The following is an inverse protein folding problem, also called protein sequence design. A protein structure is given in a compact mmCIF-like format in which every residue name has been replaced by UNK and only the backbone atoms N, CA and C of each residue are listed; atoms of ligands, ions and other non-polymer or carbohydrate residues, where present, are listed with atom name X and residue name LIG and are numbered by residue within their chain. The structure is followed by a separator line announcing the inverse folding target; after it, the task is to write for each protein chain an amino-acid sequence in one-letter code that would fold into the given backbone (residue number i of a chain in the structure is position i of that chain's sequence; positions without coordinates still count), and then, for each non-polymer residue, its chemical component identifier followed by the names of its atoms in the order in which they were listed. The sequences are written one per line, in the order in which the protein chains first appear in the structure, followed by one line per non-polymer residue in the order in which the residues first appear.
data_IF_977543578853
#
_entry.id   IF_977543578853
#
_cell.length_a   1.000
_cell.length_b   1.000
_cell.length_c   1.000
_cell.angle_alpha   90.00
_cell.angle_beta   90.00
_cell.angle_gamma   90.00
#
_symmetry.space_group_name_H-M   'P 1'
#
loop_
_entity.id
_entity.type
_entity.pdbx_description
1 polymer ?
#
# COMPACT_ATOMS: atom_id res chain seq x y z
N UNK A 1 -28.31 -7.41 -1.97
CA UNK A 1 -27.01 -7.73 -2.68
C UNK A 1 -25.81 -7.38 -1.17
N UNK A 2 -25.32 -8.46 -1.51
CA UNK A 2 -24.53 -8.53 0.06
C UNK A 2 -23.58 -7.81 0.02
N UNK A 3 -23.13 -6.42 0.47
CA UNK A 3 -22.55 -5.84 0.21
C UNK A 3 -21.19 -6.29 0.97
N UNK A 4 -19.68 -6.62 0.06
CA UNK A 4 -18.75 -7.22 0.97
C UNK A 4 -18.18 -6.01 1.79
N UNK A 5 -17.93 -6.52 3.16
CA UNK A 5 -17.43 -5.78 4.11
C UNK A 5 -15.57 -5.47 3.92
N UNK A 6 -15.26 -4.26 4.07
CA UNK A 6 -13.63 -4.02 3.73
C UNK A 6 -12.99 -5.40 4.91
N UNK A 7 -12.24 -5.55 4.29
CA UNK A 7 -11.15 -6.49 5.10
C UNK A 7 -10.38 -5.69 5.75
N UNK A 8 -10.18 -6.02 7.18
CA UNK A 8 -8.82 -4.78 8.22
C UNK A 8 -8.39 -5.57 8.79
N UNK A 9 -6.83 -5.07 8.66
CA UNK A 9 -5.91 -5.39 9.50
C UNK A 9 -5.08 -4.55 9.94
N UNK A 10 -3.99 -5.11 11.25
CA UNK A 10 -2.97 -4.72 11.57
C UNK A 10 -1.62 -4.87 10.76
N UNK A 11 -1.26 -3.71 10.45
CA UNK A 11 0.43 -3.70 10.07
C UNK A 11 1.07 -4.48 10.93
N UNK A 12 2.14 -5.10 10.84
CA UNK A 12 3.39 -5.46 12.04
C UNK A 12 4.43 -4.58 11.48
N UNK A 13 5.00 -4.31 12.59
CA UNK A 13 6.46 -3.69 12.81
C UNK A 13 7.56 -4.75 12.35
N UNK A 14 8.33 -4.50 11.61
CA UNK A 14 9.72 -5.20 11.33
C UNK A 14 10.51 -5.29 12.44
N UNK A 15 10.48 -7.00 13.19
CA UNK A 15 11.75 -6.96 13.97
C UNK A 15 12.90 -6.14 14.28
N UNK A 16 13.78 -5.76 13.15
CA UNK A 16 15.12 -5.12 12.95
C UNK A 16 14.80 -3.58 12.90
N UNK A 17 13.78 -3.33 11.91
CA UNK A 17 13.79 -1.95 11.28
C UNK A 17 12.11 -1.67 11.77
N UNK A 18 11.71 -1.54 12.81
CA UNK A 18 10.18 -1.21 12.69
C UNK A 18 9.84 0.41 13.35
N UNK A 19 10.74 1.05 13.82
CA UNK A 19 10.67 2.59 14.15
C UNK A 19 10.36 2.66 15.30
N UNK A 20 10.47 3.77 16.31
CA UNK A 20 10.10 3.47 17.50
C UNK A 20 8.63 4.47 17.86
N UNK A 21 8.83 5.36 17.06
CA UNK A 21 7.31 6.53 16.98
C UNK A 21 6.70 5.83 16.41
N UNK A 22 6.21 4.83 15.68
CA UNK A 22 4.56 4.37 15.33
C UNK A 22 4.11 3.60 16.15
N UNK A 23 3.03 3.72 16.81
CA UNK A 23 2.54 2.84 17.90
C UNK A 23 1.40 1.83 17.23
N UNK A 24 0.87 1.84 16.27
CA UNK A 24 -0.02 1.27 14.85
C UNK A 24 -0.25 1.64 13.85
N UNK A 25 -0.15 0.90 12.89
CA UNK A 25 -0.71 1.03 11.62
C UNK A 25 -2.15 0.08 11.34
N UNK A 26 -3.29 0.47 11.09
CA UNK A 26 -4.73 -0.28 10.83
C UNK A 26 -4.00 0.21 8.92
N UNK A 27 -4.67 -0.82 8.60
CA UNK A 27 -5.12 -1.05 7.01
C UNK A 27 -6.18 -1.95 7.05
N UNK A 28 -6.88 -1.29 5.77
CA UNK A 28 -8.43 -2.11 5.36
C UNK A 28 -8.11 -1.72 3.95
N UNK A 29 -8.75 -2.74 3.20
CA UNK A 29 -8.71 -2.82 1.69
C UNK A 29 -10.26 -3.59 1.28
N UNK A 30 -10.40 -3.12 0.50
CA UNK A 30 -12.12 -3.70 -0.43
C UNK A 30 -11.91 -3.61 -2.00
N UNK A 31 -12.62 -4.67 -2.70
CA UNK A 31 -12.31 -4.74 -3.90
C UNK A 31 -14.02 -4.66 -4.21
N UNK A 32 -14.28 -3.57 -5.20
CA UNK A 32 -15.93 -3.41 -6.14
C UNK A 32 -15.73 -4.51 -7.26
N UNK A 33 -17.01 -4.91 -7.69
CA UNK A 33 -17.20 -5.38 -8.89
C UNK A 33 -17.17 -4.46 -10.08
N UNK A 34 -16.93 -3.26 -9.74
CA UNK A 34 -16.73 -2.36 -10.98
C UNK A 34 -14.63 -2.26 -11.30
N UNK A 35 -14.02 -3.18 -10.80
CA UNK A 35 -12.87 -3.34 -10.73
C UNK A 35 -12.42 -2.18 -10.29
N UNK A 36 -12.34 -1.60 -8.84
CA UNK A 36 -12.05 -0.64 -8.04
C UNK A 36 -11.56 -1.42 -6.72
N UNK A 37 -10.08 -0.58 -6.22
CA UNK A 37 -9.63 -1.22 -5.13
C UNK A 37 -9.66 -0.44 -4.31
N UNK A 38 -9.97 0.09 -2.94
CA UNK A 38 -10.27 1.01 -2.51
C UNK A 38 -8.94 0.38 -0.77
N UNK A 39 -7.99 0.73 -0.84
CA UNK A 39 -7.26 1.26 0.66
C UNK A 39 -7.06 2.43 1.43
N UNK A 40 -7.18 1.76 2.64
CA UNK A 40 -6.75 2.73 3.85
C UNK A 40 -6.27 2.46 5.27
N UNK A 41 -5.45 3.70 5.38
CA UNK A 41 -4.44 2.96 6.28
C UNK A 41 -4.39 4.47 7.49
N UNK A 42 -4.41 3.61 8.41
CA UNK A 42 -4.53 4.37 9.38
C UNK A 42 -3.27 4.57 10.35
N UNK A 43 -2.66 5.63 10.59
CA UNK A 43 -1.24 5.67 11.20
C UNK A 43 -1.51 5.95 12.91
N UNK A 44 -1.19 5.51 13.81
CA UNK A 44 -1.24 6.40 15.12
C UNK A 44 0.38 6.49 15.61
N UNK A 45 0.80 7.24 16.11
CA UNK A 45 2.30 7.56 16.86
C UNK A 45 2.45 9.51 17.39
N UNK A 46 4.01 9.16 17.10
CA UNK A 46 4.45 10.59 17.92
C UNK A 46 4.78 11.24 16.45
N UNK A 47 4.09 11.74 15.90
CA UNK A 47 3.70 12.93 14.54
C UNK A 47 5.12 13.65 14.74
N UNK A 48 5.53 14.36 15.52
CA UNK A 48 6.58 15.07 15.92
C UNK A 48 7.57 14.70 15.52
N UNK A 49 7.84 13.31 15.57
CA UNK A 49 9.32 12.20 15.33
C UNK A 49 8.87 11.52 14.36
N UNK A 50 8.07 12.35 13.59
CA UNK A 50 8.03 11.06 11.82
C UNK A 50 8.29 12.81 11.05
N UNK A 51 8.95 11.90 9.80
CA UNK A 51 9.13 13.03 8.78
C UNK A 51 7.96 12.76 7.55
N UNK A 52 6.91 13.61 7.97
CA UNK A 52 5.83 13.14 6.72
C UNK A 52 5.77 14.62 5.61
N UNK A 53 6.04 14.59 4.41
CA UNK A 53 5.85 15.39 3.37
C UNK A 53 4.28 16.19 3.63
N UNK A 54 4.50 17.42 3.47
CA UNK A 54 3.13 18.34 3.34
C UNK A 54 2.59 17.95 1.66
N UNK A 55 1.03 18.12 2.30
CA UNK A 55 0.29 17.73 1.05
C UNK A 55 0.29 18.69 -0.25
N UNK A 56 0.39 18.36 -1.04
CA UNK A 56 0.85 18.79 -2.74
C UNK A 56 -0.02 18.67 -3.53
N UNK A 57 0.14 18.34 -4.79
CA UNK A 57 -0.53 18.56 -5.64
C UNK A 57 -1.10 17.08 -6.16
N UNK A 58 -0.50 16.09 -5.86
CA UNK A 58 -0.86 14.53 -6.27
C UNK A 58 -0.34 14.83 -7.87
N UNK A 59 0.71 14.36 -7.92
CA UNK A 59 1.49 13.88 -9.12
C UNK A 59 2.16 12.33 -9.25
N UNK A 60 1.77 11.31 -10.38
CA UNK A 60 2.95 10.25 -10.52
C UNK A 60 4.54 10.69 -10.37
N UNK A 61 5.15 10.46 -9.23
CA UNK A 61 6.54 10.18 -8.77
C UNK A 61 7.27 8.97 -8.68
N UNK A 62 8.11 8.60 -8.80
CA UNK A 62 9.40 7.57 -9.14
C UNK A 62 10.01 8.00 -7.31
N UNK A 63 10.30 6.43 -6.61
CA UNK A 63 11.05 6.31 -5.19
C UNK A 63 10.35 7.22 -4.29
N UNK A 64 9.13 6.67 -4.30
CA UNK A 64 8.21 7.09 -2.93
C UNK A 64 8.55 6.40 -1.76
N UNK A 65 8.61 4.92 -2.09
CA UNK A 65 9.37 3.82 -0.64
C UNK A 65 10.29 4.48 0.04
N UNK A 66 11.42 5.93 -0.69
CA UNK A 66 12.52 6.01 0.32
C UNK A 66 12.20 6.94 1.38
N UNK A 67 11.00 6.95 1.48
CA UNK A 67 10.46 8.15 2.22
C UNK A 67 8.96 7.17 2.81
N UNK A 68 8.27 8.36 3.69
CA UNK A 68 6.76 7.85 4.30
C UNK A 68 6.42 7.65 3.05
N UNK A 69 5.79 6.48 3.52
CA UNK A 69 4.79 5.72 1.61
C UNK A 69 4.32 4.55 2.13
N UNK A 70 2.92 4.79 2.14
CA UNK A 70 1.94 3.23 2.00
C UNK A 70 1.55 2.78 0.81
N UNK A 71 1.86 1.37 0.97
CA UNK A 71 1.82 0.31 -0.25
C UNK A 71 1.24 -0.31 -0.54
N UNK A 72 0.41 -0.87 -1.93
CA UNK A 72 -0.30 -1.89 -2.04
C UNK A 72 0.52 -2.95 -2.82
N UNK A 73 0.63 -4.23 -3.03
CA UNK A 73 0.81 -4.76 -3.81
C UNK A 73 0.04 -6.29 -4.26
N UNK A 74 -0.49 -6.00 -5.38
CA UNK A 74 -1.66 -6.51 -5.80
C UNK A 74 -1.25 -7.75 -7.09
N UNK A 75 -1.94 -9.05 -6.56
CA UNK A 75 -1.74 -10.17 -7.54
C UNK A 75 -2.88 -11.29 -7.30
N UNK A 76 -3.11 -11.49 -8.48
CA UNK A 76 -4.38 -12.91 -8.87
C UNK A 76 -3.70 -14.08 -8.38
N UNK A 77 -4.89 -15.10 -8.30
CA UNK A 77 -3.76 -16.50 -7.90
C UNK A 77 -3.99 -16.89 -9.38
N UNK A 78 -2.29 -17.87 -9.24
CA UNK A 78 -1.99 -18.85 -10.14
C UNK A 78 -1.25 -17.97 -11.09
N UNK A 79 -0.83 -16.44 -10.79
CA UNK A 79 -0.16 -15.92 -11.62
C UNK A 79 1.25 -15.00 -11.16
N UNK A 80 2.33 -15.04 -11.41
CA UNK A 80 3.89 -14.58 -11.05
C UNK A 80 3.54 -13.09 -11.15
N UNK A 81 3.11 -12.45 -12.04
CA UNK A 81 3.32 -11.08 -12.19
C UNK A 81 2.50 -10.84 -11.03
N UNK A 82 2.66 -9.09 -10.66
CA UNK A 82 2.26 -8.37 -9.58
C UNK A 82 2.05 -6.80 -10.06
N UNK A 83 0.97 -6.28 -9.45
CA UNK A 83 1.56 -4.67 -9.49
C UNK A 83 1.75 -4.15 -7.98
N UNK A 84 2.49 -3.30 -8.15
CA UNK A 84 2.76 -2.14 -6.88
C UNK A 84 2.38 -0.70 -6.76
N UNK A 85 1.47 -0.51 -5.68
CA UNK A 85 0.93 0.70 -5.94
C UNK A 85 1.11 1.52 -4.49
N UNK A 86 2.33 2.60 -4.76
CA UNK A 86 2.85 3.61 -3.85
C UNK A 86 2.30 5.07 -4.34
N UNK A 87 1.69 5.23 -2.26
CA UNK A 87 1.09 5.99 -2.40
C UNK A 87 1.47 7.41 -1.01
N UNK A 88 1.90 7.82 -1.29
CA UNK A 88 2.31 9.30 -0.43
C UNK A 88 1.60 10.47 0.32
N UNK A 89 1.88 10.66 2.04
CA UNK A 89 0.69 11.82 2.24
C UNK A 89 1.14 13.16 1.60
N UNK A 90 2.03 12.82 0.74
CA UNK A 90 1.64 14.51 0.10
C UNK A 90 0.97 14.55 -1.19
N UNK A 91 0.33 12.82 -1.62
CA UNK A 91 -0.95 12.94 -2.40
C UNK A 91 -0.10 12.67 -3.57
N UNK A 92 1.38 12.25 -3.81
CA UNK A 92 1.81 11.72 -4.85
C UNK A 92 1.89 9.96 -5.31
N UNK A 93 1.78 9.38 -5.95
CA UNK A 93 1.31 8.39 -6.45
C UNK A 93 2.60 7.52 -7.58
N UNK A 94 3.03 6.46 -7.25
CA UNK A 94 3.09 5.53 -8.11
C UNK A 94 2.62 3.89 -8.60
N UNK A 95 2.64 3.45 -9.53
CA UNK A 95 2.40 2.47 -10.06
C UNK A 95 3.26 1.78 -10.82
N UNK A 96 3.37 0.33 -10.67
CA UNK A 96 4.41 -0.89 -11.12
C UNK A 96 4.10 -2.05 -11.81
N UNK A 97 4.39 -2.28 -12.66
CA UNK A 97 4.20 -3.48 -12.92
C UNK A 97 5.46 -4.26 -12.71
N UNK A 98 5.39 -5.48 -12.10
CA UNK A 98 6.18 -6.88 -12.26
C UNK A 98 5.81 -8.10 -13.30
N UNK A 99 7.04 -8.91 -13.54
CA UNK A 99 6.68 -9.51 -14.65
C UNK A 99 6.47 -11.64 -13.24
N UNK A 100 7.82 -11.08 -12.72
CA UNK A 100 7.85 -12.15 -11.50
C UNK A 100 8.69 -11.43 -10.38
N UNK A 101 8.74 -11.84 -9.12
CA UNK A 101 9.63 -11.45 -7.75
C UNK A 101 10.38 -10.56 -8.48
N UNK A 102 10.15 -9.54 -7.54
CA UNK A 102 11.41 -8.50 -8.31
C UNK A 102 11.87 -8.20 -9.52
N UNK A 103 11.37 -8.90 -10.77
CA UNK A 103 12.05 -8.43 -11.89
C UNK A 103 10.93 -8.12 -13.09
N UNK A 104 11.44 -7.93 -14.37
CA UNK A 104 10.27 -7.06 -15.02
C UNK A 104 9.65 -5.94 -14.66
N UNK A 105 10.35 -5.23 -13.75
CA UNK A 105 9.51 -3.57 -13.42
C UNK A 105 9.14 -2.76 -14.34
N UNK A 106 8.06 -2.71 -14.75
CA UNK A 106 7.98 -1.55 -15.35
C UNK A 106 6.51 -0.49 -15.13
N UNK A 107 6.55 0.63 -15.31
CA UNK A 107 5.85 1.34 -15.40
C UNK A 107 4.32 1.23 -15.70
N UNK A 108 3.50 1.14 -14.53
CA UNK A 108 2.24 1.25 -15.25
C UNK A 108 1.33 1.95 -15.57
N UNK A 109 0.53 1.76 -16.44
CA UNK A 109 -0.13 2.55 -17.26
C UNK A 109 -1.47 2.56 -17.01
N UNK A 110 -2.10 3.42 -16.05
CA UNK A 110 -3.49 3.48 -15.38
C UNK A 110 -3.71 4.79 -15.93
N UNK A 111 -5.40 3.85 -16.02
CA UNK A 111 -6.12 4.55 -17.34
C UNK A 111 -6.82 6.09 -16.38
N UNK A 112 -6.62 6.49 -15.04
CA UNK A 112 -7.04 7.18 -14.62
C UNK A 112 -5.86 7.47 -13.02
N UNK A 113 -5.18 8.44 -12.74
CA UNK A 113 -4.84 8.41 -11.42
C UNK A 113 -5.23 7.63 -10.38
N UNK A 114 -4.87 7.26 -9.29
CA UNK A 114 -5.56 6.92 -8.15
C UNK A 114 -6.03 8.31 -7.47
N UNK A 115 -7.16 8.04 -6.76
CA UNK A 115 -7.99 9.02 -5.91
C UNK A 115 -7.06 9.17 -4.48
N UNK A 116 -6.95 9.95 -3.91
CA UNK A 116 -6.29 9.84 -2.74
C UNK A 116 -6.45 10.91 -1.53
N UNK A 117 -6.89 10.57 -0.78
CA UNK A 117 -7.19 11.70 0.05
C UNK A 117 -6.60 11.68 1.62
N UNK A 118 -5.87 12.74 2.44
CA UNK A 118 -5.04 12.03 3.55
C UNK A 118 -6.05 13.24 4.73
N UNK A 119 -6.06 12.91 5.77
CA UNK A 119 -6.29 13.62 7.13
C UNK A 119 -5.11 13.16 8.08
N UNK A 120 -4.75 14.57 8.88
CA UNK A 120 -3.68 14.13 10.09
C UNK A 120 -4.23 15.25 10.85
N UNK A 121 -4.14 14.35 12.49
CA UNK A 121 -4.52 15.07 13.68
C UNK A 121 -3.36 15.12 14.41
N UNK A 122 -3.15 15.32 15.65
CA UNK A 122 -2.12 15.63 16.76
C UNK A 122 -1.19 14.23 16.47
N UNK A 123 -1.99 12.95 16.43
CA UNK A 123 -1.46 11.80 16.64
C UNK A 123 -1.45 10.37 16.07
N UNK A 124 -1.66 11.20 14.87
CA UNK A 124 -2.42 10.69 13.64
C UNK A 124 -2.27 10.79 12.17
N UNK A 125 -2.14 9.86 11.19
CA UNK A 125 -2.25 10.14 10.11
C UNK A 125 -3.16 9.28 9.22
N UNK A 126 -4.48 9.33 8.78
CA UNK A 126 -4.55 8.50 7.74
C UNK A 126 -5.03 9.04 6.33
N UNK A 127 -4.68 7.99 5.52
CA UNK A 127 -4.48 7.81 4.00
C UNK A 127 -5.37 6.86 3.41
N UNK A 128 -6.28 7.37 2.50
CA UNK A 128 -7.28 6.76 1.47
C UNK A 128 -6.70 6.63 0.26
N UNK A 129 -7.03 5.60 -0.62
CA UNK A 129 -6.60 5.05 -1.75
C UNK A 129 -7.32 5.02 -2.46
N UNK A 130 -8.24 4.71 -3.87
CA UNK A 130 -8.72 4.18 -4.52
C UNK A 130 -8.27 4.30 -5.70
N UNK A 131 -7.81 2.97 -6.18
CA UNK A 131 -7.51 2.58 -7.59
C UNK A 131 -8.25 2.34 -8.29
N UNK A 132 -8.67 2.65 -9.79
CA UNK A 132 -9.23 1.37 -10.99
C UNK A 132 -8.11 0.67 -11.48
N UNK A 133 -8.75 -0.16 -11.66
CA UNK A 133 -8.12 -1.66 -11.63
C UNK A 133 -8.28 -1.81 -13.73
N UNK A 134 -9.51 -1.65 -13.98
CA UNK A 134 -9.44 -2.23 -15.31
C UNK A 134 -8.35 -1.57 -16.36
N UNK A 135 -8.47 -2.31 -17.04
CA UNK A 135 -7.45 -2.21 -18.56
C UNK A 135 -6.34 -2.39 -17.69
N UNK A 136 -5.98 -3.06 -16.27
CA UNK A 136 -4.79 -3.71 -16.02
C UNK A 136 -4.87 -5.17 -15.97
N UNK A 137 -4.12 -6.17 -16.94
CA UNK A 137 -4.35 -7.18 -16.93
C UNK A 137 -3.26 -8.23 -16.05
N UNK A 138 -3.73 -9.02 -15.38
CA UNK A 138 -5.08 -9.42 -15.32
C UNK A 138 -6.05 -9.21 -14.01
N UNK A 139 -6.02 -8.09 -13.64
CA UNK A 139 -6.04 -7.68 -12.65
C UNK A 139 -8.36 -7.45 -12.88
N UNK A 140 -8.29 -6.36 -13.88
CA UNK A 140 -9.45 -5.97 -14.37
C UNK A 140 -10.27 -6.37 -14.79
N UNK A 141 -10.34 -8.04 -14.35
CA UNK A 141 -11.29 -8.95 -14.65
C UNK A 141 -10.70 -10.39 -13.51
N UNK A 142 -10.54 -9.89 -12.45
CA UNK A 142 -10.26 -10.70 -11.65
C UNK A 142 -11.10 -11.24 -10.85
N UNK A 143 -11.51 -12.40 -10.59
CA UNK A 143 -12.43 -12.57 -9.52
C UNK A 143 -12.48 -12.85 -7.96
N UNK A 144 -11.36 -12.89 -7.70
CA UNK A 144 -10.58 -12.57 -6.61
C UNK A 144 -8.76 -12.09 -7.04
N UNK A 145 -8.41 -11.16 -5.78
CA UNK A 145 -7.29 -10.25 -5.53
C UNK A 145 -6.66 -10.65 -4.37
N UNK A 146 -5.35 -10.94 -4.43
CA UNK A 146 -4.61 -11.35 -3.69
C UNK A 146 -3.79 -10.20 -3.20
N UNK A 147 -3.64 -9.66 -1.90
CA UNK A 147 -2.83 -8.57 -1.94
C UNK A 147 -1.84 -9.07 -0.93
N UNK A 148 -0.72 -7.85 -0.36
CA UNK A 148 -0.05 -7.39 0.58
C UNK A 148 -0.16 -5.89 0.92
N UNK A 149 -0.75 -5.47 1.88
CA UNK A 149 -0.20 -3.79 2.40
C UNK A 149 0.85 -3.58 3.45
N UNK A 150 1.52 -2.81 2.96
CA UNK A 150 2.84 -2.43 3.45
C UNK A 150 2.84 -0.64 3.84
N UNK A 151 3.63 -0.50 4.57
CA UNK A 151 4.49 1.03 4.86
C UNK A 151 5.65 1.33 5.11
N UNK A 152 6.36 2.03 4.18
CA UNK A 152 7.42 2.80 5.20
C UNK A 152 7.42 3.78 5.99
N UNK A 153 7.95 4.32 7.01
CA UNK A 153 7.35 5.55 7.70
C UNK A 153 9.12 6.06 8.25
N UNK A 154 9.23 7.02 7.71
CA UNK A 154 10.54 7.65 7.83
C UNK A 154 10.35 8.51 9.04
N UNK A 155 11.00 8.72 9.82
CA UNK A 155 11.66 9.13 11.24
C UNK A 155 12.32 10.44 10.62
N UNK A 156 12.20 11.59 11.89
CA UNK A 156 12.93 12.81 11.63
C UNK A 156 14.71 12.81 11.09
N UNK A 157 15.23 11.93 11.78
CA UNK A 157 16.63 11.47 12.05
C UNK A 157 16.95 10.68 10.46
N UNK A 158 15.79 10.17 9.65
CA UNK A 158 16.03 9.64 8.52
C UNK A 158 16.20 8.27 8.68
N UNK A 159 15.91 7.83 9.99
CA UNK A 159 15.88 6.05 9.80
C UNK A 159 14.48 5.77 9.40
N UNK A 160 13.92 4.59 8.45
CA UNK A 160 12.88 3.97 8.04
C UNK A 160 12.82 2.83 8.95
N UNK A 161 11.22 3.04 9.10
CA UNK A 161 10.71 2.04 9.59
C UNK A 161 9.90 1.07 9.01
N UNK A 162 9.52 -0.26 8.55
CA UNK A 162 8.81 -0.73 7.75
C UNK A 162 7.85 -1.97 8.27
N UNK A 163 6.28 -1.46 7.96
CA UNK A 163 5.62 -2.21 8.28
C UNK A 163 4.85 -2.61 7.03
N UNK A 164 3.99 -4.26 7.49
CA UNK A 164 3.54 -5.33 6.50
C UNK A 164 2.65 -5.70 7.29
N UNK A 165 1.53 -6.50 6.33
CA UNK A 165 0.57 -7.59 6.94
C UNK A 165 1.40 -8.51 7.38
N UNK A 166 2.53 -9.33 6.68
CA UNK A 166 3.28 -10.02 6.67
C UNK A 166 5.12 -9.93 6.86
N UNK A 167 5.82 -9.93 7.77
CA UNK A 167 7.34 -9.95 7.41
C UNK A 167 7.92 -11.68 7.36
N UNK A 168 8.68 -11.97 5.87
CA UNK A 168 9.09 -13.00 5.86
C UNK A 168 10.49 -13.12 6.78
N UNK A 169 10.69 -14.20 6.39
CA UNK A 169 12.41 -13.89 7.62
C UNK A 169 13.73 -13.51 7.02
N UNK A 170 14.47 -12.23 7.85
CA UNK A 170 15.77 -11.59 7.24
C UNK A 170 15.31 -10.17 6.70
N UNK A 171 15.39 -9.50 6.05
CA UNK A 171 15.45 -8.12 5.45
C UNK A 171 14.31 -8.24 5.39
N UNK A 172 13.60 -6.70 5.82
CA UNK A 172 12.85 -5.91 5.25
C UNK A 172 11.71 -6.10 3.67
N UNK A 173 10.85 -7.16 3.52
CA UNK A 173 10.86 -7.29 1.66
C UNK A 173 9.13 -7.67 1.75
N UNK A 174 8.64 -6.53 1.20
CA UNK A 174 7.24 -6.62 0.92
C UNK A 174 6.52 -7.43 -0.23
N UNK A 175 7.33 -7.50 -1.69
CA UNK A 175 7.70 -8.13 -2.32
C UNK A 175 7.64 -9.64 -1.93
N UNK A 176 7.69 -10.39 -1.38
CA UNK A 176 7.84 -11.44 -0.95
C UNK A 176 6.71 -12.29 -0.75
N UNK A 177 6.56 -13.62 -2.01
CA UNK A 177 5.08 -14.02 -2.06
C UNK A 177 4.62 -14.31 -0.55
N UNK A 178 5.14 -14.57 0.29
CA UNK A 178 4.53 -14.74 1.42
C UNK A 178 3.41 -13.62 2.15
N UNK A 179 4.17 -12.53 1.81
CA UNK A 179 3.38 -11.16 2.11
C UNK A 179 1.97 -10.91 1.61
N UNK A 180 1.81 -11.84 0.25
CA UNK A 180 0.34 -11.31 -0.08
C UNK A 180 -0.80 -12.11 0.89
N UNK A 181 -1.35 -12.09 2.09
CA UNK A 181 -2.16 -12.73 3.01
C UNK A 181 -3.46 -12.45 2.77
N UNK A 182 -4.03 -11.23 2.19
CA UNK A 182 -5.05 -10.56 2.15
C UNK A 182 -5.76 -11.18 0.94
N UNK A 183 -6.97 -11.81 1.18
CA UNK A 183 -7.66 -12.12 -0.39
C UNK A 183 -9.21 -11.47 -0.50
N UNK A 184 -9.15 -10.49 -1.53
CA UNK A 184 -10.32 -9.97 -1.42
C UNK A 184 -11.26 -10.50 -3.03
N UNK A 185 -12.76 -10.73 -2.61
CA UNK A 185 -13.37 -11.16 -3.61
C UNK A 185 -14.37 -9.81 -3.82
N UNK A 186 -15.01 -9.61 -4.93
CA UNK A 186 -15.66 -8.49 -5.89
C UNK A 186 -16.68 -8.24 -4.83
N UNK A 187 -17.19 -7.17 -4.02
CA UNK A 187 -18.53 -6.96 -3.51
C UNK A 187 -19.63 -6.68 -4.63
#
# INVERSE_FOLDING_TARGET
MSVASPQRAYLLAHPDAGGEFVWSIAAEAEFTSGATLSCRYALRGDMARLRLPRTGAGRRADGLWRHTCFEAFVSVADTRGYYEFNFSPALDWAAYRFEDYRTGMTAAALAQAPGLQVRRDSDGLELAATVHLAGLAPLGNARELRLALAAVIEEQDGRLGYWALRHPPGNPDFHHPESFTLELRPA
#
